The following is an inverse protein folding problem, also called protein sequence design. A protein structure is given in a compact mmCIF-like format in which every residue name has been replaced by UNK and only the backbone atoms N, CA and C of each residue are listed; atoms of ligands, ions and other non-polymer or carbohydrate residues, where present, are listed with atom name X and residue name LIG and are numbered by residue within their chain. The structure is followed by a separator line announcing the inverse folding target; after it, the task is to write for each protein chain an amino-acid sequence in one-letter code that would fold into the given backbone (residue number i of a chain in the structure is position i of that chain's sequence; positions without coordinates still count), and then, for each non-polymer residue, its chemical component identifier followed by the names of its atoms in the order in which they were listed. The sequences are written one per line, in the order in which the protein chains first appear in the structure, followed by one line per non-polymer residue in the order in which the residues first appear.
data_IF_117730673797
#
_entry.id   IF_117730673797
#
_cell.length_a   1.000
_cell.length_b   1.000
_cell.length_c   1.000
_cell.angle_alpha   90.00
_cell.angle_beta   90.00
_cell.angle_gamma   90.00
#
_symmetry.space_group_name_H-M   'P 1'
#
loop_
_entity.id
_entity.type
_entity.pdbx_description
1 polymer ?
#
# COMPACT_ATOMS: atom_id res chain seq x y z
N UNK A 1 13.12 -48.00 -29.86
CA UNK A 1 11.99 -48.84 -30.87
C UNK A 1 11.60 -48.37 -29.37
N UNK A 2 10.41 -47.36 -30.00
CA UNK A 2 9.85 -47.06 -31.40
C UNK A 2 8.81 -45.76 -31.10
N UNK A 3 9.21 -44.73 -31.91
CA UNK A 3 8.18 -43.75 -31.57
C UNK A 3 6.82 -43.86 -32.08
N UNK A 4 5.84 -43.20 -31.83
CA UNK A 4 4.60 -43.73 -32.43
C UNK A 4 4.17 -42.11 -32.55
N UNK A 5 4.25 -41.63 -33.90
CA UNK A 5 3.52 -40.65 -34.80
C UNK A 5 1.92 -40.53 -34.88
N UNK A 6 1.34 -39.43 -34.86
CA UNK A 6 0.15 -39.23 -35.30
C UNK A 6 -0.12 -38.04 -36.49
N UNK A 7 -1.00 -37.69 -37.72
CA UNK A 7 -0.34 -36.78 -38.27
C UNK A 7 -1.08 -35.51 -38.69
N UNK A 8 -0.79 -35.12 -38.99
CA UNK A 8 -1.58 -34.01 -39.39
C UNK A 8 -2.35 -33.75 -40.26
N UNK A 9 -3.49 -33.09 -40.37
CA UNK A 9 -4.71 -32.69 -41.41
C UNK A 9 -4.59 -31.34 -41.20
N UNK A 10 -4.56 -30.59 -42.03
CA UNK A 10 -4.91 -29.51 -42.77
C UNK A 10 -6.37 -29.08 -43.01
N UNK A 11 -7.14 -28.18 -42.80
CA UNK A 11 -8.56 -28.01 -43.09
C UNK A 11 -8.59 -26.15 -43.09
N UNK A 12 -8.21 -25.61 -44.21
CA UNK A 12 -8.70 -24.72 -44.88
C UNK A 12 -10.00 -24.29 -44.74
N UNK A 13 -10.56 -23.13 -45.07
CA UNK A 13 -11.65 -22.59 -45.62
C UNK A 13 -12.78 -21.49 -44.59
N UNK A 14 -13.05 -20.06 -44.31
CA UNK A 14 -13.59 -19.23 -45.00
C UNK A 14 -14.28 -18.69 -43.44
N UNK A 15 -14.10 -17.48 -43.37
CA UNK A 15 -14.88 -16.30 -42.08
C UNK A 15 -16.75 -16.45 -42.82
N UNK A 16 -17.51 -16.59 -41.73
CA UNK A 16 -18.89 -16.58 -42.46
C UNK A 16 -18.89 -14.90 -40.62
N UNK A 17 -19.34 -13.76 -41.38
CA UNK A 17 -20.06 -12.88 -40.83
C UNK A 17 -21.15 -12.29 -41.28
N UNK A 18 -22.25 -11.78 -40.53
CA UNK A 18 -23.29 -11.16 -40.77
C UNK A 18 -24.72 -12.06 -41.25
N UNK A 19 -25.29 -11.71 -39.56
CA UNK A 19 -26.52 -12.12 -39.37
C UNK A 19 -27.40 -11.98 -38.63
N UNK A 20 -27.39 -10.48 -38.43
CA UNK A 20 -28.27 -9.89 -37.47
C UNK A 20 -28.87 -8.54 -38.06
N UNK A 21 -29.62 -8.33 -38.90
CA UNK A 21 -29.88 -6.88 -39.51
C UNK A 21 -30.44 -6.72 -40.43
N UNK A 22 -31.89 -7.30 -40.43
CA UNK A 22 -32.55 -7.63 -42.11
C UNK A 22 -33.94 -8.04 -41.69
N UNK A 23 -34.32 -8.04 -40.47
CA UNK A 23 -36.19 -8.13 -40.19
C UNK A 23 -36.52 -7.20 -39.45
N UNK A 24 -36.65 -6.01 -40.16
CA UNK A 24 -37.46 -4.47 -39.37
C UNK A 24 -37.96 -3.87 -40.97
N UNK A 25 -37.71 -4.06 -41.99
CA UNK A 25 -38.29 -3.44 -43.21
C UNK A 25 -39.17 -3.96 -44.31
N UNK A 26 -39.41 -5.08 -43.63
CA UNK A 26 -41.11 -5.68 -44.51
C UNK A 26 -42.14 -5.85 -44.21
N UNK A 27 -42.54 -4.94 -42.79
CA UNK A 27 -43.73 -4.92 -41.86
C UNK A 27 -44.67 -3.73 -42.57
N UNK A 28 -43.59 -3.03 -43.58
CA UNK A 28 -44.78 -1.22 -43.68
C UNK A 28 -45.41 -1.27 -44.76
N UNK A 29 -45.43 -2.14 -45.87
CA UNK A 29 -46.04 -2.20 -47.25
C UNK A 29 -46.85 -3.09 -47.41
N UNK A 30 -48.60 -2.89 -46.88
CA UNK A 30 -49.43 -3.36 -47.27
C UNK A 30 -50.34 -2.62 -46.57
N UNK A 31 -50.81 -1.47 -46.79
CA UNK A 31 -52.60 -1.55 -46.90
C UNK A 31 -52.63 0.14 -47.01
N UNK A 32 -53.42 0.35 -48.80
CA UNK A 32 -54.25 1.84 -48.78
C UNK A 32 -54.15 1.44 -50.27
N UNK A 33 -54.97 0.97 -50.97
CA UNK A 33 -55.64 1.18 -52.27
C UNK A 33 -57.41 1.15 -51.82
N UNK A 34 -57.90 2.07 -53.06
CA UNK A 34 -58.97 2.39 -53.31
C UNK A 34 -60.01 3.27 -52.49
N UNK A 35 -60.45 4.84 -52.76
CA UNK A 35 -61.43 5.55 -53.51
C UNK A 35 -61.35 6.22 -54.13
N UNK A 36 -61.67 6.30 -55.25
CA UNK A 36 -61.91 7.62 -55.69
C UNK A 36 -62.82 8.52 -55.97
N UNK A 37 -62.98 9.63 -56.42
CA UNK A 37 -63.46 10.49 -57.28
C UNK A 37 -63.42 11.94 -57.31
N UNK A 38 -62.85 12.29 -59.04
CA UNK A 38 -63.15 14.36 -59.35
C UNK A 38 -63.49 15.08 -58.69
N UNK A 39 -62.72 16.30 -58.41
CA UNK A 39 -62.76 17.41 -58.59
C UNK A 39 -61.55 18.68 -58.97
N UNK A 40 -62.07 19.72 -59.25
CA UNK A 40 -61.26 20.64 -59.64
C UNK A 40 -59.99 21.26 -59.78
N UNK A 41 -59.14 22.15 -60.50
CA UNK A 41 -58.00 22.48 -60.42
C UNK A 41 -58.66 23.83 -59.89
N UNK A 42 -58.48 24.22 -58.61
CA UNK A 42 -58.36 25.59 -58.51
C UNK A 42 -58.49 25.53 -56.69
N UNK A 43 -57.27 25.84 -56.44
CA UNK A 43 -57.86 26.36 -54.71
C UNK A 43 -55.67 25.32 -54.15
N UNK A 44 -54.83 26.22 -54.99
CA UNK A 44 -53.60 26.17 -54.12
C UNK A 44 -53.12 27.32 -53.37
N UNK A 45 -53.80 27.07 -52.08
CA UNK A 45 -53.32 28.09 -50.84
C UNK A 45 -54.36 27.00 -49.49
N UNK A 46 -53.78 26.91 -48.74
CA UNK A 46 -54.12 26.36 -47.49
C UNK A 46 -53.74 24.65 -47.41
N UNK A 47 -52.64 24.36 -47.46
CA UNK A 47 -52.87 22.80 -46.51
C UNK A 47 -51.12 22.37 -46.79
N UNK A 48 -49.91 23.21 -46.12
CA UNK A 48 -48.85 23.29 -45.03
C UNK A 48 -48.85 23.83 -43.57
N UNK A 49 -49.85 23.35 -42.75
CA UNK A 49 -49.73 23.42 -41.54
C UNK A 49 -50.02 22.37 -40.88
N UNK A 50 -49.59 21.54 -39.56
CA UNK A 50 -50.34 20.43 -39.03
C UNK A 50 -49.65 19.17 -39.51
N UNK A 51 -48.59 18.72 -39.88
CA UNK A 51 -48.61 17.17 -39.94
C UNK A 51 -47.03 16.96 -40.02
N UNK A 52 -46.38 17.16 -39.52
CA UNK A 52 -44.98 17.65 -39.38
C UNK A 52 -44.05 17.74 -38.15
N UNK A 53 -44.63 17.35 -36.98
CA UNK A 53 -44.34 17.10 -35.22
C UNK A 53 -44.41 15.83 -35.23
N UNK A 54 -43.89 14.65 -35.62
CA UNK A 54 -43.65 13.65 -35.16
C UNK A 54 -42.34 12.77 -35.72
N UNK A 55 -41.28 13.35 -36.05
CA UNK A 55 -39.96 12.49 -35.84
C UNK A 55 -38.48 12.95 -36.10
N UNK A 56 -37.43 12.53 -35.49
CA UNK A 56 -36.58 12.45 -35.44
C UNK A 56 -35.95 13.79 -34.75
N UNK A 57 -35.58 13.30 -33.33
CA UNK A 57 -34.38 13.27 -33.21
C UNK A 57 -33.87 12.40 -31.61
N UNK A 58 -34.63 11.00 -31.64
CA UNK A 58 -34.20 9.99 -30.37
C UNK A 58 -32.66 10.80 -30.72
N UNK A 59 -32.03 11.59 -30.13
CA UNK A 59 -30.74 11.66 -30.16
C UNK A 59 -30.84 10.02 -29.06
N UNK A 60 -29.82 9.04 -29.39
CA UNK A 60 -29.21 7.87 -28.43
C UNK A 60 -28.57 8.25 -27.27
N UNK A 61 -28.94 8.57 -26.33
CA UNK A 61 -28.28 9.24 -25.12
C UNK A 61 -26.72 8.00 -25.15
N UNK A 62 -25.97 8.18 -25.91
CA UNK A 62 -24.60 7.71 -25.64
C UNK A 62 -24.39 7.58 -24.26
N UNK A 63 -24.53 6.67 -23.17
CA UNK A 63 -24.09 6.80 -21.81
C UNK A 63 -22.70 6.65 -22.11
N UNK A 64 -22.06 7.91 -22.00
CA UNK A 64 -20.89 7.85 -21.58
C UNK A 64 -20.60 6.78 -20.14
N UNK A 65 -20.11 6.01 -20.56
CA UNK A 65 -19.58 5.25 -19.47
C UNK A 65 -18.18 6.14 -18.97
N UNK A 66 -18.46 6.54 -18.40
CA UNK A 66 -17.13 7.48 -17.27
C UNK A 66 -16.30 6.29 -17.42
N UNK A 67 -15.34 6.05 -18.12
CA UNK A 67 -14.40 5.33 -17.62
C UNK A 67 -13.47 6.03 -16.18
N UNK A 68 -13.45 4.94 -15.46
CA UNK A 68 -13.07 5.99 -13.92
C UNK A 68 -11.73 5.75 -14.27
N UNK A 69 -11.01 6.68 -14.50
CA UNK A 69 -9.69 6.87 -14.44
C UNK A 69 -9.30 7.23 -13.02
N UNK A 70 -8.89 5.84 -12.43
CA UNK A 70 -8.31 6.90 -11.39
C UNK A 70 -6.92 7.64 -11.14
N UNK A 71 -6.87 8.89 -10.36
CA UNK A 71 -5.53 9.15 -10.39
C UNK A 71 -4.69 8.45 -9.79
N UNK A 72 -3.07 8.22 -10.52
CA UNK A 72 -2.20 7.90 -10.28
C UNK A 72 -1.58 7.73 -8.95
N UNK A 73 -1.77 8.94 -8.36
CA UNK A 73 -1.77 9.41 -7.12
C UNK A 73 -2.00 9.03 -5.80
N UNK A 74 -3.61 8.07 -6.40
CA UNK A 74 -4.71 7.88 -5.52
C UNK A 74 -4.39 6.35 -5.34
N UNK A 75 -3.47 5.73 -5.80
CA UNK A 75 -3.67 4.04 -5.41
C UNK A 75 -3.00 3.49 -6.87
N UNK A 76 -2.96 2.09 -7.32
CA UNK A 76 -2.61 1.51 -8.24
C UNK A 76 -3.29 0.76 -8.92
N UNK A 77 -3.07 0.41 -10.79
CA UNK A 77 -4.07 -0.30 -10.93
C UNK A 77 -3.10 -1.86 -11.50
N UNK A 78 -4.12 -3.02 -10.93
CA UNK A 78 -3.50 -4.43 -11.38
C UNK A 78 -4.39 -5.13 -12.53
N UNK A 79 -3.54 -5.96 -12.89
CA UNK A 79 -4.39 -6.96 -13.76
C UNK A 79 -4.10 -8.52 -12.85
N UNK A 80 -5.43 -8.88 -13.11
CA UNK A 80 -5.94 -9.91 -12.35
C UNK A 80 -5.29 -11.53 -13.15
N UNK A 81 -4.18 -12.08 -11.96
CA UNK A 81 -3.95 -12.98 -13.15
C UNK A 81 -4.52 -14.44 -12.84
N UNK A 82 -4.12 -15.54 -13.59
CA UNK A 82 -4.99 -16.61 -13.41
C UNK A 82 -5.00 -17.59 -12.42
N UNK A 83 -6.31 -18.03 -11.54
CA UNK A 83 -5.57 -18.42 -10.28
C UNK A 83 -6.03 -17.50 -9.20
N UNK A 84 -6.30 -15.90 -9.35
CA UNK A 84 -6.24 -15.22 -8.41
C UNK A 84 -7.54 -14.90 -8.02
N UNK A 85 -7.93 -15.07 -6.77
CA UNK A 85 -9.06 -14.77 -6.45
C UNK A 85 -9.58 -13.38 -5.59
N UNK A 86 -10.50 -12.53 -5.20
CA UNK A 86 -10.10 -11.23 -4.83
C UNK A 86 -10.14 -11.33 -3.38
N UNK A 87 -10.32 -12.27 -2.67
CA UNK A 87 -9.36 -12.80 -0.97
C UNK A 87 -8.15 -12.72 -1.26
N UNK A 88 -7.30 -13.43 -2.12
CA UNK A 88 -5.65 -13.52 -2.44
C UNK A 88 -5.06 -12.12 -2.93
N UNK A 89 -5.78 -11.40 -3.91
CA UNK A 89 -5.97 -10.37 -4.17
C UNK A 89 -5.31 -8.87 -2.79
N UNK A 90 -6.86 -9.22 -2.09
CA UNK A 90 -6.92 -8.02 -0.73
C UNK A 90 -6.18 -8.74 0.22
N UNK A 91 -5.73 -9.74 0.41
CA UNK A 91 -4.47 -10.45 1.19
C UNK A 91 -3.17 -9.67 0.68
N UNK A 92 -2.98 -9.57 -0.67
CA UNK A 92 -1.34 -9.42 -1.39
C UNK A 92 -1.20 -7.72 -0.73
N UNK A 93 -2.14 -6.96 -1.52
CA UNK A 93 -2.82 -5.46 -1.12
C UNK A 93 -3.05 -4.73 -0.36
N UNK A 94 -3.79 -5.49 0.37
CA UNK A 94 -4.54 -4.36 1.66
C UNK A 94 -4.03 -5.34 3.39
N UNK A 95 -3.48 -6.19 2.89
CA UNK A 95 -3.11 -7.11 3.87
C UNK A 95 -4.28 -7.68 4.89
N UNK A 96 -5.39 -7.80 4.27
CA UNK A 96 -6.79 -8.44 4.87
C UNK A 96 -7.63 -9.09 3.70
N UNK A 97 -7.71 -10.57 3.93
CA UNK A 97 -8.39 -11.11 2.98
C UNK A 97 -9.50 -10.48 2.97
N UNK A 98 -10.77 -9.85 4.32
CA UNK A 98 -11.65 -9.63 3.97
C UNK A 98 -11.85 -8.33 3.77
N UNK A 99 -11.34 -7.55 3.13
CA UNK A 99 -11.59 -6.11 2.39
C UNK A 99 -11.67 -6.42 1.00
N UNK A 100 -12.15 -7.64 0.86
CA UNK A 100 -12.21 -7.92 -0.48
C UNK A 100 -13.56 -7.11 -1.36
N UNK A 101 -14.38 -6.72 0.21
CA UNK A 101 -15.98 -6.10 -0.49
C UNK A 101 -15.97 -4.63 -0.79
N UNK A 102 -14.74 -3.74 0.00
CA UNK A 102 -14.35 -2.49 -0.11
C UNK A 102 -13.81 -2.03 -1.65
N UNK A 103 -12.68 -3.48 -1.77
CA UNK A 103 -12.36 -3.48 -3.40
C UNK A 103 -13.43 -3.36 -4.26
N UNK A 104 -14.67 -4.20 -4.14
CA UNK A 104 -15.34 -4.33 -5.00
C UNK A 104 -15.91 -2.97 -5.02
N UNK A 105 -16.33 -2.14 -4.17
CA UNK A 105 -16.70 -1.13 -4.11
C UNK A 105 -15.97 -0.37 -4.89
N UNK A 106 -14.94 0.16 -4.66
CA UNK A 106 -13.39 1.08 -5.19
C UNK A 106 -13.81 0.52 -6.98
N UNK A 107 -13.99 -0.21 -6.80
CA UNK A 107 -13.98 -0.94 -8.91
C UNK A 107 -15.58 -0.33 -9.26
N UNK A 108 -16.58 -0.46 -8.61
CA UNK A 108 -18.14 -0.55 -9.43
C UNK A 108 -18.19 -1.61 -9.71
N UNK A 109 -17.96 -2.76 -9.10
CA UNK A 109 -17.97 -4.03 -9.64
C UNK A 109 -19.11 -4.76 -8.37
N UNK A 110 -20.01 -5.30 -8.95
CA UNK A 110 -21.62 -5.63 -7.35
C UNK A 110 -21.37 -7.14 -7.60
N UNK A 111 -20.83 -7.92 -9.00
CA UNK A 111 -21.12 -9.08 -8.79
C UNK A 111 -19.33 -9.67 -8.64
N UNK A 112 -18.89 -10.54 -7.35
CA UNK A 112 -17.92 -11.16 -6.71
C UNK A 112 -17.20 -11.64 -8.20
N UNK A 113 -18.14 -13.02 -8.87
CA UNK A 113 -18.12 -13.73 -9.72
C UNK A 113 -17.24 -13.32 -11.12
N UNK A 114 -17.14 -12.10 -11.19
CA UNK A 114 -17.20 -11.71 -12.58
C UNK A 114 -16.05 -11.16 -12.61
N UNK A 115 -14.80 -11.57 -11.42
CA UNK A 115 -13.35 -11.11 -11.48
C UNK A 115 -12.63 -12.39 -11.97
N UNK A 116 -12.03 -12.13 -13.62
CA UNK A 116 -11.36 -13.16 -15.09
C UNK A 116 -10.24 -12.51 -14.79
N UNK A 117 -9.33 -13.57 -15.41
CA UNK A 117 -8.23 -13.17 -15.61
C UNK A 117 -7.78 -12.11 -16.78
N UNK A 118 -6.89 -11.86 -16.54
CA UNK A 118 -6.74 -9.82 -17.75
C UNK A 118 -7.24 -8.90 -17.06
N UNK A 119 -8.47 -9.11 -16.48
CA UNK A 119 -9.13 -7.67 -15.35
C UNK A 119 -8.08 -6.63 -15.06
N UNK A 120 -8.37 -5.38 -15.48
CA UNK A 120 -7.45 -4.49 -14.38
C UNK A 120 -8.60 -4.20 -13.29
N UNK A 121 -7.63 -4.25 -11.78
CA UNK A 121 -8.91 -3.71 -10.78
C UNK A 121 -7.81 -2.56 -10.04
N UNK A 122 -8.43 -1.33 -9.92
CA UNK A 122 -7.81 0.08 -9.12
C UNK A 122 -7.97 -0.48 -7.54
N UNK A 123 -6.71 -0.10 -7.02
CA UNK A 123 -6.55 -0.64 -5.70
C UNK A 123 -6.25 0.92 -5.34
N UNK A 124 -6.93 1.29 -4.40
CA UNK A 124 -6.92 2.88 -4.18
C UNK A 124 -5.70 2.69 -2.68
N UNK A 125 -4.86 3.33 -2.59
CA UNK A 125 -3.79 4.05 -1.40
C UNK A 125 -4.75 3.79 -0.10
N UNK A 126 -6.33 4.47 -0.03
CA UNK A 126 -6.75 4.48 1.07
C UNK A 126 -7.02 3.29 1.55
N UNK A 127 -7.34 1.84 1.06
CA UNK A 127 -7.60 0.73 1.45
C UNK A 127 -6.36 -0.16 1.41
N UNK A 128 -4.94 0.06 0.44
CA UNK A 128 -3.83 -0.32 0.68
C UNK A 128 -2.81 -0.23 1.74
N UNK A 129 -2.32 -0.99 1.95
CA UNK A 129 -1.09 -1.18 2.81
C UNK A 129 -0.69 0.32 3.61
N UNK A 130 -1.09 0.44 4.89
CA UNK A 130 -0.44 2.00 5.10
C UNK A 130 0.94 1.63 5.52
N UNK A 131 1.95 2.74 5.70
CA UNK A 131 3.25 2.76 6.51
C UNK A 131 3.35 2.40 7.32
N UNK A 132 4.13 1.69 7.79
CA UNK A 132 4.41 1.48 9.69
C UNK A 132 5.20 2.85 9.83
N UNK A 133 5.71 3.66 9.65
CA UNK A 133 6.17 4.86 9.53
C UNK A 133 6.84 6.02 8.86
N UNK A 134 6.69 7.07 8.80
CA UNK A 134 7.14 8.34 8.10
C UNK A 134 8.27 9.04 8.03
N UNK A 135 9.21 9.82 7.38
CA UNK A 135 9.93 10.21 7.20
C UNK A 135 9.54 11.90 7.80
N UNK A 136 9.95 12.12 9.19
CA UNK A 136 9.55 13.67 9.22
C UNK A 136 11.04 14.27 9.16
N UNK A 137 11.64 14.28 9.54
CA UNK A 137 12.80 15.18 9.21
C UNK A 137 14.39 14.44 9.06
N UNK A 138 15.39 15.15 7.91
CA UNK A 138 16.84 14.99 8.19
C UNK A 138 17.50 15.82 7.62
N UNK A 139 18.65 15.80 7.70
CA UNK A 139 20.03 16.38 7.48
C UNK A 139 21.03 15.64 6.86
N UNK A 140 21.56 16.06 6.25
CA UNK A 140 22.62 15.67 5.34
C UNK A 140 22.31 14.35 4.29
N UNK A 141 22.97 13.44 4.07
CA UNK A 141 21.97 12.21 3.31
C UNK A 141 21.27 10.92 3.96
N UNK A 142 19.95 10.57 4.16
CA UNK A 142 19.20 9.40 4.56
C UNK A 142 18.97 8.67 2.78
N UNK A 143 19.47 7.45 3.16
CA UNK A 143 18.89 6.77 2.12
C UNK A 143 18.04 5.98 2.21
N UNK A 144 17.07 5.28 1.83
CA UNK A 144 15.58 4.40 1.67
C UNK A 144 15.75 3.24 0.65
N UNK A 145 15.92 1.75 1.19
CA UNK A 145 15.63 0.39 0.28
C UNK A 145 14.24 0.05 0.48
N UNK A 146 13.60 0.23 -0.64
CA UNK A 146 12.19 -0.19 0.07
C UNK A 146 11.78 -1.90 -1.00
N UNK A 147 12.47 -2.63 -0.28
CA UNK A 147 12.10 -4.27 -0.54
C UNK A 147 10.81 -4.24 -0.51
N UNK A 148 10.06 -3.79 0.31
CA UNK A 148 8.04 -4.13 0.84
C UNK A 148 8.15 -3.63 -0.99
N UNK A 149 8.71 -3.30 -1.83
CA UNK A 149 8.22 -3.20 -3.42
C UNK A 149 8.92 -3.31 -4.29
N UNK A 150 9.88 -4.58 -3.81
CA UNK A 150 10.49 -5.44 -4.78
C UNK A 150 11.87 -4.71 -5.33
N UNK A 151 12.16 -3.27 -4.47
CA UNK A 151 12.82 -2.78 -5.00
C UNK A 151 14.51 -3.02 -4.54
N UNK A 152 15.88 -3.10 -5.11
CA UNK A 152 17.11 -3.42 -4.89
C UNK A 152 18.07 -2.54 -4.69
N UNK A 153 17.67 -1.41 -4.99
CA UNK A 153 18.31 0.07 -5.13
C UNK A 153 18.23 0.70 -4.03
N UNK A 154 19.42 1.28 -3.25
CA UNK A 154 18.87 2.31 -2.09
C UNK A 154 18.74 3.72 -3.18
N UNK A 155 17.71 4.59 -2.65
CA UNK A 155 17.60 5.73 -3.47
C UNK A 155 17.51 6.83 -1.80
N UNK A 156 17.42 7.92 -1.91
CA UNK A 156 17.61 9.04 -1.54
C UNK A 156 16.14 9.14 -0.66
N UNK A 157 15.86 9.41 0.55
CA UNK A 157 14.69 9.26 1.15
C UNK A 157 14.03 10.88 0.93
N UNK A 158 12.99 10.93 0.96
CA UNK A 158 11.97 12.56 1.28
C UNK A 158 11.05 12.48 2.34
N UNK A 159 10.78 14.02 2.56
CA UNK A 159 10.27 13.71 3.81
C UNK A 159 8.66 13.11 3.49
N UNK A 160 8.44 12.91 4.53
CA UNK A 160 6.52 12.06 4.02
C UNK A 160 6.55 10.88 3.61
N UNK A 161 7.92 10.30 3.47
CA UNK A 161 8.03 8.62 2.51
C UNK A 161 7.84 7.66 3.63
N UNK A 162 6.82 7.54 3.01
CA UNK A 162 6.42 5.52 4.33
C UNK A 162 6.94 4.80 3.91
N UNK A 163 7.61 4.16 5.13
CA UNK A 163 8.41 3.19 5.20
C UNK A 163 7.21 1.82 5.55
N UNK A 164 7.73 0.76 4.52
CA UNK A 164 6.62 -0.35 5.18
C UNK A 164 7.29 -1.57 5.85
N UNK A 165 7.14 -2.63 6.42
CA UNK A 165 8.07 -3.69 7.07
C UNK A 165 9.08 -4.57 6.27
N UNK A 166 10.32 -4.45 6.33
CA UNK A 166 11.16 -4.89 5.49
C UNK A 166 11.84 -4.19 5.02
N UNK A 167 11.52 -2.62 4.64
CA UNK A 167 12.22 -1.81 3.98
C UNK A 167 13.23 -1.24 5.61
N UNK A 168 14.06 -0.85 4.34
CA UNK A 168 15.79 -0.25 5.18
C UNK A 168 16.18 1.01 5.26
N UNK A 169 16.30 1.76 5.96
CA UNK A 169 16.91 2.69 5.75
C UNK A 169 18.15 2.72 6.74
N UNK A 170 19.23 3.82 5.80
CA UNK A 170 20.48 4.43 6.58
C UNK A 170 20.80 5.96 5.98
N UNK A 171 21.82 6.56 7.15
CA UNK A 171 22.26 7.57 7.07
C UNK A 171 23.72 7.89 7.11
N UNK A 172 24.28 8.39 6.16
CA UNK A 172 25.55 8.78 5.97
C UNK A 172 26.37 9.32 7.17
N UNK A 173 28.16 9.81 6.65
CA UNK A 173 28.51 10.50 7.35
C UNK A 173 27.82 11.87 7.99
N UNK A 174 27.33 12.17 8.94
CA UNK A 174 27.47 13.90 9.32
C UNK A 174 25.93 14.41 9.52
N UNK A 175 25.39 13.23 8.88
CA UNK A 175 23.62 12.70 8.49
C UNK A 175 22.61 12.26 9.97
N UNK A 176 21.04 12.55 9.83
CA UNK A 176 20.15 12.61 10.96
C UNK A 176 19.22 12.33 10.01
N UNK A 177 18.78 11.70 10.81
CA UNK A 177 17.06 11.11 10.25
C UNK A 177 15.94 10.86 11.61
N UNK A 178 15.14 11.55 11.26
CA UNK A 178 13.39 11.24 12.49
C UNK A 178 12.60 10.90 11.22
N UNK A 179 12.04 9.37 12.44
CA UNK A 179 11.23 8.68 11.29
C UNK A 179 9.61 8.76 12.98
N UNK A 180 8.42 8.73 12.21
CA UNK A 180 7.08 8.52 13.17
C UNK A 180 6.62 7.70 12.99
N UNK A 181 6.47 6.41 13.79
CA UNK A 181 5.09 5.55 13.21
C UNK A 181 3.90 6.37 13.52
N UNK A 182 2.67 5.30 12.95
CA UNK A 182 1.62 5.57 13.40
C UNK A 182 1.36 5.42 14.94
N UNK A 183 1.67 5.24 15.28
CA UNK A 183 1.33 4.89 17.10
C UNK A 183 1.72 6.09 17.59
N UNK A 184 2.58 7.06 16.98
CA UNK A 184 3.27 8.24 17.24
C UNK A 184 4.22 8.15 18.36
N UNK A 185 4.84 7.00 18.21
CA UNK A 185 6.49 6.74 18.89
C UNK A 185 7.62 6.94 17.27
N UNK A 186 8.75 7.58 18.25
CA UNK A 186 9.57 8.28 17.24
C UNK A 186 10.76 7.51 17.46
N UNK A 187 11.29 7.74 16.17
CA UNK A 187 13.09 7.21 16.43
C UNK A 187 13.77 7.97 15.80
N UNK A 188 14.99 8.29 16.13
CA UNK A 188 16.13 9.29 15.52
C UNK A 188 16.96 8.70 15.41
N UNK A 189 17.89 8.52 14.21
CA UNK A 189 18.86 7.92 13.87
C UNK A 189 19.97 8.98 13.67
N UNK A 190 21.05 8.48 13.98
CA UNK A 190 22.80 9.63 13.64
C UNK A 190 23.48 9.09 12.86
N UNK A 191 24.60 9.78 12.57
CA UNK A 191 25.10 9.63 11.01
C UNK A 191 25.88 7.48 11.13
N UNK A 192 25.78 7.40 9.89
CA UNK A 192 26.21 5.72 9.53
C UNK A 192 25.78 4.73 10.28
N UNK A 193 24.19 4.82 10.51
CA UNK A 193 23.24 4.23 11.04
C UNK A 193 22.36 3.35 10.50
N UNK A 194 22.13 2.58 10.39
CA UNK A 194 21.47 1.73 9.42
C UNK A 194 20.20 0.55 10.11
N UNK A 195 18.78 1.02 10.08
CA UNK A 195 17.76 0.07 10.82
C UNK A 195 16.70 -0.16 9.56
N UNK A 196 16.64 -1.61 9.95
CA UNK A 196 15.25 -1.81 9.35
C UNK A 196 14.01 -2.14 9.80
N UNK A 197 13.10 -1.65 9.29
CA UNK A 197 11.73 -2.10 10.26
C UNK A 197 11.28 -3.29 9.76
N UNK A 198 10.93 -3.66 10.89
CA UNK A 198 10.12 -4.51 11.33
C UNK A 198 8.55 -5.01 11.27
N UNK A 199 7.78 -5.85 11.63
CA UNK A 199 6.37 -6.05 11.42
C UNK A 199 5.59 -5.96 12.65
N UNK A 200 5.28 -4.93 12.52
CA UNK A 200 3.92 -4.37 13.88
C UNK A 200 2.75 -4.64 12.46
N UNK A 201 2.04 -6.01 12.52
CA UNK A 201 1.20 -6.32 10.94
C UNK A 201 -0.37 -5.50 11.84
N UNK A 202 -0.63 -5.52 12.97
CA UNK A 202 -2.00 -4.82 13.62
C UNK A 202 -1.50 -3.65 14.31
N UNK A 203 -3.03 -3.32 14.34
CA UNK A 203 -3.06 -1.97 16.23
C UNK A 203 -2.52 -2.83 17.05
N UNK A 204 -2.38 -3.96 17.18
CA UNK A 204 -2.26 -4.37 18.52
C UNK A 204 -0.59 -4.75 18.55
N UNK A 205 -0.48 -5.03 17.66
CA UNK A 205 1.24 -5.85 17.71
C UNK A 205 1.75 -4.79 17.67
N UNK A 206 3.35 -4.76 18.38
CA UNK A 206 3.94 -3.51 18.88
C UNK A 206 5.12 -3.14 17.41
N UNK A 207 5.27 -2.03 18.02
CA UNK A 207 6.17 -0.98 17.08
C UNK A 207 7.19 -1.69 17.05
N UNK A 208 7.79 -2.09 15.78
CA UNK A 208 9.39 -3.74 16.09
C UNK A 208 10.56 -2.66 14.88
N UNK A 209 11.16 -2.49 15.22
CA UNK A 209 12.37 -1.98 14.59
C UNK A 209 13.77 -2.57 15.34
N UNK A 210 14.81 -2.97 14.15
CA UNK A 210 15.82 -3.89 13.98
C UNK A 210 17.19 -2.78 13.67
N UNK A 211 17.90 -2.24 14.97
CA UNK A 211 19.13 -1.42 14.22
C UNK A 211 20.57 -2.54 14.06
N UNK A 212 20.61 -2.71 12.98
CA UNK A 212 21.65 -3.08 12.82
C UNK A 212 23.23 -2.82 12.97
N UNK A 213 23.34 -1.33 12.86
CA UNK A 213 24.85 -0.61 13.04
C UNK A 213 24.07 0.90 13.87
N UNK A 214 25.08 1.30 14.45
CA UNK A 214 24.66 3.21 14.61
C UNK A 214 24.18 3.05 15.59
N UNK A 215 23.37 4.50 15.80
CA UNK A 215 23.11 5.08 16.91
C UNK A 215 21.31 5.51 16.68
N UNK A 216 20.39 5.20 17.48
CA UNK A 216 19.38 5.05 17.69
C UNK A 216 18.63 5.72 18.68
N UNK A 217 18.01 7.36 18.88
CA UNK A 217 16.92 7.20 20.18
C UNK A 217 15.83 7.08 19.52
N UNK A 218 15.27 6.54 20.83
CA UNK A 218 13.61 6.54 20.46
C UNK A 218 13.11 6.65 21.67
N UNK A 219 12.10 7.53 21.28
CA UNK A 219 11.31 8.45 22.02
C UNK A 219 9.20 7.81 22.21
N UNK A 220 9.35 7.13 23.06
CA UNK A 220 7.80 6.11 22.97
C UNK A 220 6.78 6.93 23.80
N UNK A 221 5.96 7.75 23.26
CA UNK A 221 5.03 8.43 24.33
C UNK A 221 4.46 7.31 25.32
N UNK A 222 3.78 8.39 26.46
CA UNK A 222 3.55 7.45 27.77
C UNK A 222 2.04 7.64 27.39
N UNK A 223 1.16 6.52 27.39
CA UNK A 223 -0.27 6.10 27.64
C UNK A 223 -0.82 6.11 28.91
N UNK A 224 -2.17 6.41 29.45
CA UNK A 224 -3.16 5.89 30.18
C UNK A 224 -3.51 4.51 30.12
N UNK A 225 -3.59 4.55 28.96
CA UNK A 225 -4.67 3.18 27.96
C UNK A 225 -3.68 2.34 28.57
N UNK A 226 -4.64 1.19 29.49
CA UNK A 226 -4.00 -0.23 29.75
C UNK A 226 -2.97 -0.92 28.19
N UNK A 227 -3.98 -0.93 27.53
CA UNK A 227 -3.88 -1.31 25.79
C UNK A 227 -2.69 -0.74 24.89
N UNK A 228 -1.88 0.12 25.68
CA UNK A 228 -0.72 0.97 25.25
C UNK A 228 0.05 -0.12 24.69
N UNK A 229 0.18 -0.12 23.47
CA UNK A 229 0.78 -0.64 22.48
C UNK A 229 2.30 -0.52 22.78
N UNK A 230 2.81 -1.85 22.82
CA UNK A 230 4.30 -1.67 23.15
C UNK A 230 5.46 -1.43 21.78
N UNK A 231 6.92 -0.80 22.14
CA UNK A 231 7.90 -1.06 21.49
C UNK A 231 8.95 -1.87 21.31
N UNK A 232 8.98 -2.67 19.96
CA UNK A 232 10.41 -3.34 20.31
C UNK A 232 11.69 -3.11 19.24
N UNK A 233 13.01 -3.00 20.20
CA UNK A 233 13.97 -2.74 18.95
C UNK A 233 14.91 -4.03 19.55
N UNK A 234 15.32 -4.33 18.55
CA UNK A 234 16.19 -5.43 18.61
C UNK A 234 17.37 -5.09 18.35
N UNK A 235 18.16 -5.99 18.02
CA UNK A 235 19.66 -5.84 17.35
C UNK A 235 20.02 -7.29 17.63
N UNK A 236 21.59 -7.50 16.79
CA UNK A 236 21.97 -8.47 16.71
C UNK A 236 22.53 -9.48 18.27
N UNK A 237 22.67 -8.63 19.44
CA UNK A 237 23.07 -8.91 21.01
C UNK A 237 21.96 -9.00 21.36
N UNK A 238 20.48 -8.13 21.31
CA UNK A 238 19.42 -8.32 22.41
C UNK A 238 18.11 -7.57 22.05
N UNK A 239 17.52 -8.00 22.48
CA UNK A 239 16.17 -7.25 22.42
C UNK A 239 15.22 -6.46 23.31
N UNK A 240 15.28 -5.39 23.17
CA UNK A 240 14.57 -4.22 23.79
C UNK A 240 13.19 -4.06 23.90
N UNK A 241 12.15 -4.10 25.21
CA UNK A 241 10.87 -3.69 25.02
C UNK A 241 10.37 -2.97 25.81
N UNK A 242 9.68 -2.02 26.01
CA UNK A 242 9.51 -0.70 26.13
C UNK A 242 8.34 -0.41 26.16
N UNK A 243 7.59 0.28 27.05
CA UNK A 243 6.41 1.49 26.97
C UNK A 243 6.82 2.81 27.56
N UNK A 244 6.39 3.21 27.13
CA UNK A 244 6.43 4.96 27.29
C UNK A 244 8.19 5.55 28.07
N UNK A 245 9.00 5.38 26.97
CA UNK A 245 10.66 5.77 27.58
C UNK A 245 11.17 6.37 26.62
N UNK A 246 11.90 7.35 26.98
CA UNK A 246 13.34 8.07 26.20
C UNK A 246 14.42 7.05 26.41
N UNK A 247 14.99 6.54 25.65
CA UNK A 247 16.02 5.80 25.54
C UNK A 247 17.34 5.36 24.26
N UNK A 248 18.33 5.75 24.58
CA UNK A 248 19.57 5.63 23.23
C UNK A 248 19.68 4.04 22.88
N UNK A 249 20.20 3.52 21.87
CA UNK A 249 20.89 2.53 21.93
C UNK A 249 21.69 2.64 20.73
N UNK A 250 22.95 1.88 20.81
CA UNK A 250 24.26 1.94 19.98
C UNK A 250 24.87 0.75 19.76
N UNK A 251 25.21 0.20 18.51
CA UNK A 251 25.41 -1.04 17.92
C UNK A 251 26.97 -0.75 17.47
N UNK A 252 27.69 -1.12 17.74
CA UNK A 252 28.96 -1.25 17.21
C UNK A 252 29.70 -2.33 15.92
N UNK A 253 30.48 -1.93 15.45
CA UNK A 253 30.97 -2.57 14.58
C UNK A 253 31.19 -4.27 14.58
N UNK A 254 31.09 -4.78 15.61
CA UNK A 254 30.93 -5.88 15.97
C UNK A 254 29.94 -6.34 16.61
N UNK A 255 28.94 -5.78 16.57
CA UNK A 255 27.81 -6.04 16.84
C UNK A 255 27.15 -5.92 18.22
N UNK A 256 27.76 -5.50 19.41
CA UNK A 256 27.62 -5.46 20.47
C UNK A 256 26.45 -4.22 20.56
N UNK A 257 25.96 -4.26 22.17
CA UNK A 257 24.67 -3.20 22.13
C UNK A 257 25.27 -2.66 23.04
N UNK A 258 24.90 -1.26 23.44
CA UNK A 258 24.92 -0.49 24.36
C UNK A 258 23.33 0.24 24.29
N UNK A 259 22.75 0.13 25.45
CA UNK A 259 21.45 0.66 25.99
C UNK A 259 21.63 1.86 26.80
N UNK A 260 20.93 2.84 26.60
CA UNK A 260 21.15 3.90 28.07
C UNK A 260 19.56 4.67 27.89
N UNK A 261 19.07 4.44 29.04
CA UNK A 261 17.64 5.00 28.95
C UNK A 261 17.73 6.41 30.32
N UNK A 262 17.12 7.51 29.62
CA UNK A 262 17.55 8.82 30.04
C UNK A 262 15.75 8.91 30.72
N UNK A 263 14.52 8.40 30.15
CA UNK A 263 13.38 8.59 30.68
C UNK A 263 13.21 7.10 31.21
N UNK A 264 12.00 6.74 32.01
CA UNK A 264 11.24 5.22 32.16
C UNK A 264 12.06 4.40 32.44
N UNK A 265 11.78 3.21 32.10
CA UNK A 265 12.88 2.14 32.18
C UNK A 265 12.39 0.35 31.11
N UNK A 266 13.69 0.43 30.29
CA UNK A 266 13.99 -0.94 29.72
C UNK A 266 13.66 -1.89 29.87
N UNK A 267 13.20 -3.37 29.40
CA UNK A 267 13.71 -4.66 29.34
C UNK A 267 14.77 -4.81 28.91
N UNK A 268 15.77 -5.41 28.63
CA UNK A 268 17.31 -5.71 27.58
C UNK A 268 17.12 -6.75 27.82
N UNK A 269 16.67 -7.81 27.03
CA UNK A 269 17.01 -9.16 27.07
C UNK A 269 17.99 -9.94 26.34
N UNK A 270 19.18 -10.88 26.63
CA UNK A 270 19.90 -11.61 25.93
C UNK A 270 20.14 -12.72 26.39
N UNK A 271 21.04 -13.81 25.63
CA UNK A 271 20.91 -15.03 26.18
C UNK A 271 20.25 -15.75 27.58
N UNK A 272 18.91 -15.70 27.26
CA UNK A 272 18.02 -16.04 28.40
C UNK A 272 18.01 -14.88 29.38
N UNK A 273 18.65 -13.93 29.66
CA UNK A 273 18.90 -12.70 30.99
C UNK A 273 18.39 -11.59 30.23
N UNK A 274 17.25 -11.54 31.49
CA UNK A 274 16.58 -9.58 31.15
C UNK A 274 17.29 -9.07 32.55
N UNK A 275 17.62 -7.99 31.93
CA UNK A 275 17.62 -6.60 32.90
C UNK A 275 16.99 -5.50 32.71
N UNK A 276 16.69 -4.80 34.27
CA UNK A 276 15.98 -3.95 33.79
C UNK A 276 16.58 -2.61 33.77
N UNK A 277 16.88 -1.87 32.38
CA UNK A 277 17.28 -0.66 32.85
C UNK A 277 16.51 0.86 33.14
N UNK A 278 16.33 1.04 34.12
CA UNK A 278 15.77 2.08 34.28
C UNK A 278 16.83 3.45 34.14
N UNK A 279 15.84 4.48 34.31
CA UNK A 279 16.29 6.05 33.98
C UNK A 279 17.78 6.25 34.76
N UNK A 280 18.79 6.61 33.81
CA UNK A 280 19.97 7.51 34.44
C UNK A 280 20.78 5.77 34.29
N UNK A 281 20.31 4.95 34.19
CA UNK A 281 21.21 3.85 33.65
C UNK A 281 20.94 3.15 32.64
N UNK A 282 22.84 2.72 32.05
CA UNK A 282 23.01 1.84 30.87
C UNK A 282 23.45 0.20 31.51
N UNK A 283 23.10 -0.14 30.05
CA UNK A 283 23.19 -1.79 30.31
C UNK A 283 24.26 -1.52 28.63
N UNK A 284 25.17 -2.76 28.78
CA UNK A 284 26.17 -3.14 27.56
C UNK A 284 25.53 -4.85 27.41
N UNK A 285 25.75 -5.44 26.52
CA UNK A 285 25.34 -6.51 25.50
C UNK A 285 26.74 -7.16 24.26
N UNK A 286 27.57 -7.70 25.35
CA UNK A 286 28.36 -7.95 24.06
C UNK A 286 27.53 -9.23 23.49
N UNK A 287 28.07 -9.19 22.20
CA UNK A 287 27.46 -10.45 21.53
C UNK A 287 27.32 -11.90 21.32
N UNK A 288 26.28 -12.56 21.82
CA UNK A 288 26.14 -13.83 22.48
C UNK A 288 26.41 -13.97 23.72
N UNK A 289 26.46 -12.71 24.41
CA UNK A 289 26.87 -12.86 25.66
C UNK A 289 24.81 -12.15 26.53
N UNK A 290 25.06 -12.51 27.93
CA UNK A 290 24.09 -11.92 28.73
C UNK A 290 24.39 -10.33 29.21
N UNK A 291 23.25 -9.49 29.05
CA UNK A 291 23.32 -8.17 29.77
C UNK A 291 24.06 -8.14 31.00
N UNK A 292 25.04 -7.00 30.97
CA UNK A 292 25.58 -6.60 32.05
C UNK A 292 24.93 -6.00 33.08
N UNK A 293 24.86 -5.92 34.36
CA UNK A 293 24.20 -5.54 35.77
C UNK A 293 24.01 -3.83 34.84
N UNK A 294 22.89 -3.31 35.27
CA UNK A 294 22.86 -1.70 34.78
C UNK A 294 23.65 -0.59 35.75
N UNK A 295 24.28 -0.32 34.99
CA UNK A 295 25.51 0.99 35.51
C UNK A 295 25.30 2.66 35.53
N UNK A 296 25.69 3.37 35.78
CA UNK A 296 24.91 4.56 35.68
C UNK A 296 25.24 5.49 34.39
N UNK A 297 24.64 6.34 33.58
CA UNK A 297 24.93 6.77 32.84
C UNK A 297 25.67 7.69 33.25
N UNK A 298 26.78 8.83 32.36
CA UNK A 298 27.22 10.22 32.92
C UNK A 298 26.70 11.11 32.69
N UNK A 299 26.66 12.23 33.87
CA UNK A 299 25.87 12.77 33.12
C UNK A 299 26.53 14.07 31.86
N UNK A 300 25.19 14.38 31.40
CA UNK A 300 25.44 15.05 30.23
C UNK A 300 26.66 15.64 30.58
N UNK A 301 27.63 16.54 29.43
CA UNK A 301 28.27 17.62 29.60
C UNK A 301 27.47 19.47 29.97
N UNK A 302 27.43 19.87 30.99
CA UNK A 302 26.78 21.11 31.07
C UNK A 302 26.74 21.99 30.16
N UNK A 303 26.61 22.71 29.26
CA UNK A 303 26.48 23.43 27.52
C UNK A 303 26.96 24.48 28.84
N UNK A 304 28.58 25.12 28.20
CA UNK A 304 28.95 26.19 28.56
C UNK A 304 28.41 27.46 28.07
N UNK A 305 27.44 28.25 29.07
CA UNK A 305 26.60 29.46 28.24
C UNK A 305 27.32 30.62 28.64
N UNK A 306 28.53 30.33 27.31
CA UNK A 306 29.47 31.66 26.94
C UNK A 306 28.58 32.81 26.18
#
# INVERSE_FOLDING_TARGET
MRFADFPYLISTFSPRKETVWNSFWDFCCTHTKAFGQKLPKLQRLFLVNLLLFVFVFGIPAESKKQTFQPNPDDGITIIVEKGQTLSIISKTYLDDPRKWKELLKSNQIDNPNLIIPGMKLWIPKSLGKKPLADLQRFTGTTEVLKISQKQNDWAKGNIGEGLYAKDEVRTLKESEAQFVFQSGSRFEITENSHVIMERGKTDSEPDEVFLRQGRIRSLIPKSKSPNQKMFLLKTESAESVVKGTDFITEVDTAGNTTLSCYEGSVAVSAEKVTVLVNQGFATYVEKGKAPLKPFPVPNPPIPNNQ
#
